data_IF_316955768773
#
_entry.id   IF_316955768773
#
_cell.length_a   1.000
_cell.length_b   1.000
_cell.length_c   1.000
_cell.angle_alpha   90.00
_cell.angle_beta   90.00
_cell.angle_gamma   90.00
#
_symmetry.space_group_name_H-M   'P 1'
#
loop_
_entity.id
_entity.type
_entity.pdbx_description
1 polymer ?
#
# COMPACT_ATOMS: atom_id res chain seq x y z
N UNK A 1 -15.82 2.74 3.71
CA UNK A 1 -15.06 1.40 4.07
C UNK A 1 -13.87 2.16 3.55
N UNK A 2 -12.31 1.36 4.13
CA UNK A 2 -11.29 1.54 4.17
C UNK A 2 -11.05 0.02 3.02
N UNK A 3 -9.79 0.56 2.46
CA UNK A 3 -9.12 -0.46 1.23
C UNK A 3 -7.61 -0.38 1.09
N UNK A 4 -6.95 -1.32 1.20
CA UNK A 4 -5.47 -0.98 0.76
C UNK A 4 -5.45 -1.47 -0.51
N UNK A 5 -4.30 -0.54 -1.74
CA UNK A 5 -3.82 -1.14 -2.74
C UNK A 5 -2.65 -1.12 -2.61
N UNK A 6 -1.72 -2.60 -3.15
CA UNK A 6 -1.00 -2.95 -3.09
C UNK A 6 -0.40 -3.03 -4.63
N UNK A 7 0.69 -2.11 -4.39
CA UNK A 7 1.80 -1.71 -5.74
C UNK A 7 1.99 -3.29 -6.11
N UNK A 8 2.53 -3.79 -7.00
CA UNK A 8 3.11 -4.84 -7.54
C UNK A 8 3.84 -4.37 -8.96
N UNK A 9 5.32 -4.12 -8.62
CA UNK A 9 6.25 -4.34 -9.70
C UNK A 9 7.29 -4.94 -10.72
N UNK A 10 7.40 -5.44 -11.49
CA UNK A 10 8.89 -5.57 -11.95
C UNK A 10 10.45 -5.24 -11.57
N UNK A 11 10.58 -5.29 -10.72
CA UNK A 11 11.68 -4.86 -9.94
C UNK A 11 12.88 -4.62 -11.05
N UNK A 12 13.24 -5.92 -12.11
CA UNK A 12 14.09 -5.71 -13.02
C UNK A 12 13.84 -4.69 -13.85
N UNK A 13 12.70 -4.86 -14.51
CA UNK A 13 12.02 -4.07 -15.59
C UNK A 13 12.02 -2.29 -15.04
N UNK A 14 12.06 -2.36 -13.56
CA UNK A 14 12.32 -0.88 -12.98
C UNK A 14 13.45 -0.46 -13.28
N UNK A 15 14.74 -1.44 -12.62
CA UNK A 15 16.05 -0.98 -12.64
C UNK A 15 15.97 -0.71 -14.14
N UNK A 16 15.49 -1.39 -15.02
CA UNK A 16 15.91 -0.98 -16.80
C UNK A 16 15.44 0.28 -17.07
N UNK A 17 14.48 0.98 -16.54
CA UNK A 17 13.38 2.09 -17.19
C UNK A 17 14.70 3.34 -17.45
N UNK A 18 14.47 3.88 -18.47
CA UNK A 18 15.41 5.03 -18.87
C UNK A 18 14.74 6.03 -17.08
N UNK A 19 15.75 6.77 -16.98
CA UNK A 19 15.18 7.85 -16.00
C UNK A 19 14.38 9.16 -16.36
N UNK A 20 14.54 9.58 -17.65
CA UNK A 20 13.23 10.56 -18.06
C UNK A 20 11.65 9.64 -17.75
N UNK A 21 11.44 8.63 -18.03
CA UNK A 21 10.61 7.65 -18.40
C UNK A 21 10.11 7.28 -16.75
N UNK A 22 10.79 7.13 -15.73
CA UNK A 22 10.43 6.73 -14.49
C UNK A 22 9.86 7.98 -13.65
N UNK A 23 11.08 9.50 -14.27
CA UNK A 23 10.56 10.53 -13.56
C UNK A 23 9.07 10.78 -13.57
N UNK A 24 8.81 10.85 -15.05
CA UNK A 24 7.66 11.16 -15.59
C UNK A 24 6.26 10.31 -14.78
N UNK A 25 6.98 9.06 -14.61
CA UNK A 25 5.80 7.81 -14.00
C UNK A 25 5.32 8.54 -12.36
N UNK A 26 6.55 8.79 -11.94
CA UNK A 26 7.04 9.64 -10.33
C UNK A 26 6.02 11.09 -10.75
N UNK A 27 5.89 11.68 -11.47
CA UNK A 27 5.08 12.94 -11.62
C UNK A 27 3.65 12.46 -11.70
N UNK A 28 3.53 11.63 -12.21
CA UNK A 28 2.00 11.17 -12.44
C UNK A 28 1.38 10.77 -11.23
N UNK A 29 2.30 9.68 -10.36
CA UNK A 29 1.88 9.33 -9.34
C UNK A 29 1.94 10.98 -8.00
N UNK A 30 2.23 11.48 -8.39
CA UNK A 30 2.83 12.93 -7.56
C UNK A 30 1.34 13.68 -7.34
N UNK A 31 0.36 13.78 -8.85
CA UNK A 31 -0.46 14.38 -9.54
C UNK A 31 -1.72 13.73 -8.80
N UNK A 32 -1.81 12.61 -8.90
CA UNK A 32 -2.89 11.32 -8.65
C UNK A 32 -2.54 11.44 -7.57
N UNK A 33 -1.63 11.54 -5.97
CA UNK A 33 -1.72 11.95 -4.85
C UNK A 33 -2.43 12.93 -4.33
N UNK A 34 -2.22 14.15 -5.32
CA UNK A 34 -3.16 15.23 -4.97
C UNK A 34 -4.47 14.95 -5.33
N UNK A 35 -4.91 14.95 -6.63
CA UNK A 35 -6.28 14.35 -7.08
C UNK A 35 -6.81 13.67 -5.82
N UNK A 36 -6.56 12.45 -5.06
CA UNK A 36 -7.16 11.66 -4.14
C UNK A 36 -6.85 12.28 -3.09
N UNK A 37 -6.11 13.67 -2.27
CA UNK A 37 -5.92 14.14 -1.16
C UNK A 37 -7.40 15.31 -1.12
N UNK A 38 -7.57 15.79 -1.99
CA UNK A 38 -8.54 16.74 -2.91
C UNK A 38 -9.80 15.87 -2.40
N UNK A 39 -9.87 14.64 -3.43
CA UNK A 39 -11.24 13.99 -3.60
C UNK A 39 -11.57 13.38 -2.00
N UNK A 40 -10.80 13.28 -1.25
CA UNK A 40 -10.95 12.98 0.17
C UNK A 40 -10.95 11.14 0.20
N UNK A 41 -10.38 10.58 -0.77
CA UNK A 41 -10.16 9.12 -1.17
C UNK A 41 -8.66 8.84 -0.36
N UNK A 42 -7.94 10.10 -0.12
CA UNK A 42 -6.64 9.52 0.42
C UNK A 42 -6.25 9.59 1.81
N UNK A 43 -5.92 8.20 2.26
CA UNK A 43 -5.75 7.98 3.84
C UNK A 43 -4.45 8.09 4.12
N UNK A 44 -3.32 7.30 3.52
CA UNK A 44 -1.77 6.81 3.01
C UNK A 44 -1.61 6.55 2.06
N UNK A 45 -0.15 6.76 1.60
CA UNK A 45 0.34 6.69 0.76
C UNK A 45 1.69 6.50 0.98
N UNK A 46 2.72 5.21 0.50
CA UNK A 46 4.10 5.35 0.83
C UNK A 46 4.76 4.31 -0.37
N UNK A 47 6.11 4.91 -1.28
CA UNK A 47 6.82 3.78 -1.88
C UNK A 47 7.67 2.83 -1.00
N UNK A 48 7.61 1.40 -1.58
CA UNK A 48 8.51 0.88 -0.61
C UNK A 48 10.08 0.98 -1.11
N UNK A 49 11.21 1.20 -0.08
CA UNK A 49 12.71 0.40 -0.60
C UNK A 49 12.56 -1.00 -1.70
N UNK A 50 13.57 -1.48 -2.57
CA UNK A 50 13.80 -2.42 -3.54
C UNK A 50 13.25 -4.13 -2.34
N UNK A 51 12.89 -4.90 -2.87
CA UNK A 51 13.01 -6.22 -1.89
C UNK A 51 14.07 -6.81 -1.29
N UNK A 52 15.01 -6.35 -1.77
CA UNK A 52 16.32 -6.91 -0.84
C UNK A 52 16.96 -6.11 0.13
N UNK A 53 15.91 -5.18 0.69
CA UNK A 53 15.80 -4.76 1.74
C UNK A 53 15.15 -4.98 2.81
N UNK A 54 14.34 -5.86 2.69
CA UNK A 54 13.37 -6.37 2.97
C UNK A 54 13.82 -7.32 4.34
N UNK A 55 13.17 -7.28 5.51
CA UNK A 55 13.40 -8.88 6.23
C UNK A 55 12.16 -9.06 6.95
N UNK A 56 12.35 -10.65 6.74
CA UNK A 56 11.11 -11.55 7.22
C UNK A 56 11.45 -11.81 8.39
N UNK A 57 10.57 -11.45 9.51
CA UNK A 57 10.37 -11.70 11.09
C UNK A 57 9.95 -12.98 11.28
N UNK A 58 9.73 -14.42 11.88
CA UNK A 58 9.43 -15.06 12.74
C UNK A 58 9.76 -15.92 13.92
N UNK A 59 8.72 -15.92 14.63
CA UNK A 59 9.11 -16.18 16.50
C UNK A 59 8.50 -17.71 16.10
N UNK A 60 9.51 -18.50 17.06
CA UNK A 60 8.73 -19.98 16.77
C UNK A 60 9.69 -20.70 17.81
N UNK A 61 8.96 -21.28 18.93
CA UNK A 61 9.32 -21.64 19.96
C UNK A 61 10.06 -20.70 20.84
N UNK A 62 9.36 -19.20 21.13
CA UNK A 62 9.92 -18.63 21.60
C UNK A 62 11.13 -18.00 20.81
N UNK A 63 11.69 -18.17 19.56
CA UNK A 63 13.17 -17.62 19.29
C UNK A 63 12.83 -16.79 18.27
N UNK A 64 12.95 -15.73 17.71
CA UNK A 64 13.11 -14.85 16.84
C UNK A 64 14.26 -15.59 15.62
N UNK A 65 13.59 -15.39 14.27
CA UNK A 65 14.60 -16.15 13.31
C UNK A 65 14.00 -14.57 11.99
N UNK A 66 15.32 -14.05 11.64
CA UNK A 66 14.96 -12.90 10.60
C UNK A 66 15.64 -13.84 9.16
N UNK A 67 15.24 -13.16 8.96
CA UNK A 67 15.87 -13.73 6.88
C UNK A 67 15.59 -12.56 6.04
N UNK A 68 16.88 -12.31 5.59
CA UNK A 68 16.50 -11.48 4.28
C UNK A 68 16.13 -11.33 3.35
N UNK A 69 15.56 -10.14 2.59
CA UNK A 69 14.31 -10.31 1.68
C UNK A 69 13.34 -10.10 1.61
N UNK A 70 12.28 -10.33 0.67
CA UNK A 70 10.94 -10.57 0.87
C UNK A 70 10.64 -11.66 1.16
N UNK A 71 8.84 -11.81 1.46
CA UNK A 71 8.10 -13.05 1.92
C UNK A 71 8.27 -14.17 0.58
N UNK A 72 8.08 -13.59 -0.19
CA UNK A 72 7.95 -14.25 -1.57
C UNK A 72 8.77 -13.77 -2.39
N UNK A 73 9.73 -14.84 -3.33
CA UNK A 73 10.39 -14.61 -4.26
C UNK A 73 9.76 -14.28 -5.76
N UNK A 74 8.53 -13.46 -6.06
CA UNK A 74 8.44 -13.40 -7.20
C UNK A 74 8.82 -12.45 -8.39
N UNK A 75 8.63 -12.47 -9.55
CA UNK A 75 8.84 -11.35 -10.75
C UNK A 75 8.45 -10.14 -10.19
N UNK A 76 7.26 -9.81 -9.74
CA UNK A 76 6.62 -8.70 -9.44
C UNK A 76 6.51 -8.55 -8.41
N UNK A 77 6.99 -7.80 -7.56
CA UNK A 77 7.60 -7.46 -6.22
C UNK A 77 6.37 -6.22 -5.71
N UNK A 78 6.02 -6.22 -4.57
CA UNK A 78 5.28 -5.09 -3.34
C UNK A 78 6.12 -3.79 -3.56
N UNK A 79 6.18 -2.73 -4.15
CA UNK A 79 6.83 -1.78 -4.46
C UNK A 79 5.93 -0.19 -3.70
N UNK A 80 4.87 -0.24 -3.52
CA UNK A 80 4.19 0.50 -2.55
C UNK A 80 2.64 0.20 -2.38
N UNK A 81 2.04 1.27 -1.76
CA UNK A 81 0.52 0.97 -0.90
C UNK A 81 -0.06 2.11 -1.31
N UNK A 82 -1.26 2.29 -1.63
CA UNK A 82 -2.49 3.11 -1.27
C UNK A 82 -3.23 2.47 -0.35
N UNK A 83 -3.93 3.77 0.72
CA UNK A 83 -4.45 3.42 1.56
C UNK A 83 -5.78 4.51 1.53
N UNK A 84 -6.76 4.32 1.32
CA UNK A 84 -7.86 4.99 0.86
C UNK A 84 -9.74 4.74 1.55
N UNK A 85 -10.25 5.37 1.22
CA UNK A 85 -11.54 5.46 1.45
C UNK A 85 -12.56 5.61 0.36
N UNK A 86 -13.29 4.47 0.03
CA UNK A 86 -14.00 4.33 -0.71
C UNK A 86 -16.01 3.88 -0.18
N UNK A 87 -16.74 4.07 -0.91
CA UNK A 87 -18.19 3.55 -0.65
C UNK A 87 -18.06 1.90 -1.10
N UNK A 88 -17.31 1.50 -1.55
CA UNK A 88 -17.79 0.09 -1.60
C UNK A 88 -16.06 0.08 -2.73
N UNK A 89 -16.04 -1.69 -2.74
CA UNK A 89 -15.16 -2.34 -3.78
C UNK A 89 -15.17 -1.50 -5.25
N UNK A 90 -16.58 -1.69 -5.93
CA UNK A 90 -16.15 -0.93 -7.45
C UNK A 90 -15.47 0.47 -7.35
N UNK A 91 -15.86 1.37 -6.21
CA UNK A 91 -14.91 2.33 -6.42
C UNK A 91 -13.91 2.53 -6.20
N UNK A 92 -12.95 1.49 -5.25
CA UNK A 92 -11.88 1.35 -4.73
C UNK A 92 -11.10 0.78 -6.43
N UNK A 93 -11.86 0.25 -7.08
CA UNK A 93 -11.27 -0.57 -7.94
C UNK A 93 -10.99 0.71 -9.23
N UNK A 94 -12.27 1.44 -9.25
CA UNK A 94 -11.64 3.14 -10.15
C UNK A 94 -10.86 3.58 -9.92
N UNK A 95 -10.44 3.68 -8.12
CA UNK A 95 -9.32 4.55 -8.28
C UNK A 95 -8.12 4.10 -8.24
N UNK A 96 -8.11 2.42 -7.72
CA UNK A 96 -6.77 1.72 -8.15
C UNK A 96 -6.68 1.90 -9.56
N UNK A 97 -7.16 1.68 -10.29
CA UNK A 97 -6.93 1.55 -12.01
C UNK A 97 -6.43 2.93 -12.55
N UNK A 98 -6.75 3.77 -11.95
CA UNK A 98 -5.89 5.44 -11.97
C UNK A 98 -4.67 5.74 -11.71
N UNK A 99 -3.79 4.72 -10.72
CA UNK A 99 -2.74 4.68 -9.91
C UNK A 99 -2.00 4.32 -11.09
N UNK A 100 -0.77 5.18 -11.42
CA UNK A 100 0.20 4.82 -12.82
C UNK A 100 0.68 3.99 -12.59
N UNK A 101 1.10 2.93 -11.71
CA UNK A 101 1.71 1.91 -11.96
C UNK A 101 1.01 0.49 -12.20
N UNK A 102 -0.82 1.10 -12.28
CA UNK A 102 -1.41 -0.09 -12.69
C UNK A 102 -1.26 -0.86 -14.16
N UNK A 103 -0.21 0.14 -15.18
CA UNK A 103 -0.33 0.35 -16.19
C UNK A 103 0.61 -0.65 -16.89
N UNK A 104 2.14 -0.43 -15.60
CA UNK A 104 3.41 -1.45 -15.76
C UNK A 104 3.48 -2.44 -14.66
N UNK A 105 2.31 -2.63 -14.28
CA UNK A 105 2.43 -3.85 -13.10
C UNK A 105 0.45 -3.70 -13.19
N UNK A 106 0.89 -4.03 -11.52
CA UNK A 106 -0.67 -4.68 -10.96
C UNK A 106 -0.72 -3.97 -9.80
N UNK A 107 -2.43 -3.66 -9.41
CA UNK A 107 -2.55 -3.29 -7.80
C UNK A 107 -3.59 -3.97 -7.51
N UNK A 108 -3.28 -4.88 -6.09
CA UNK A 108 -4.23 -5.56 -5.70
C UNK A 108 -5.04 -4.44 -4.75
N UNK A 109 -6.50 -4.61 -4.61
CA UNK A 109 -7.13 -3.88 -3.97
C UNK A 109 -7.83 -5.35 -2.58
N UNK A 110 -7.84 -4.48 -1.50
CA UNK A 110 -8.39 -5.65 -0.46
C UNK A 110 -9.42 -4.65 0.33
N UNK A 111 -10.00 -4.89 1.23
CA UNK A 111 -10.71 -4.48 2.15
C UNK A 111 -9.90 -4.48 3.36
N UNK A 112 -9.96 -3.30 3.88
CA UNK A 112 -9.47 -3.75 5.64
C UNK A 112 -11.01 -4.52 6.36
N UNK A 113 -10.36 -5.38 7.34
CA UNK A 113 -11.26 -5.66 8.06
C UNK A 113 -10.99 -5.71 9.91
N UNK A 114 -11.99 -5.14 10.42
CA UNK A 114 -11.56 -5.15 12.55
C UNK A 114 -11.29 -6.18 12.46
N UNK A 115 -10.89 -6.56 13.72
CA UNK A 115 -10.24 -7.38 14.56
C UNK A 115 -11.73 -8.06 15.69
N UNK A 116 -11.47 -9.01 15.76
CA UNK A 116 -12.44 -9.66 16.81
C UNK A 116 -12.47 -9.84 18.05
N UNK A 117 -12.90 -9.76 19.26
CA UNK A 117 -12.57 -9.98 20.41
C UNK A 117 -13.24 -9.91 21.55
N UNK A 118 -14.36 -10.94 21.84
CA UNK A 118 -15.22 -11.63 22.32
C UNK A 118 -16.57 -10.86 21.99
N UNK A 119 -16.32 -11.13 20.75
CA UNK A 119 -17.77 -10.74 19.67
C UNK A 119 -18.04 -9.21 19.33
N UNK A 120 -17.16 -8.64 20.09
CA UNK A 120 -16.81 -6.88 19.31
C UNK A 120 -15.84 -6.93 18.42
N UNK A 121 -16.13 -5.75 17.75
CA UNK A 121 -15.32 -5.06 16.21
C UNK A 121 -14.33 -4.30 17.04
N UNK A 122 -12.57 -4.32 16.52
CA UNK A 122 -12.40 -2.89 16.76
C UNK A 122 -11.30 -2.74 15.58
N UNK A 123 -11.66 -2.01 15.21
CA UNK A 123 -11.15 -0.74 13.86
C UNK A 123 -9.64 -0.37 14.31
N UNK A 124 -8.59 -0.48 13.97
CA UNK A 124 -7.19 0.27 14.50
C UNK A 124 -7.69 1.62 14.32
N UNK A 125 -7.79 2.34 12.67
CA UNK A 125 -8.81 3.65 12.74
C UNK A 125 -8.90 4.44 13.34
N UNK A 126 -9.80 3.77 14.44
CA UNK A 126 -10.50 4.37 15.32
C UNK A 126 -9.58 5.11 16.59
N UNK A 127 -8.57 3.98 17.04
CA UNK A 127 -7.71 4.47 17.81
C UNK A 127 -6.82 5.62 17.34
N UNK A 128 -6.24 5.70 16.38
CA UNK A 128 -5.77 7.04 15.82
C UNK A 128 -6.31 8.20 15.86
N UNK A 129 -7.77 8.31 15.44
CA UNK A 129 -8.64 9.12 15.47
C UNK A 129 -8.98 9.38 16.64
N UNK A 130 -9.12 9.06 18.03
CA UNK A 130 -9.26 9.59 18.91
C UNK A 130 -8.23 10.24 19.46
N UNK A 131 -6.79 9.56 19.16
CA UNK A 131 -5.09 10.49 19.72
C UNK A 131 -5.32 11.79 19.24
N UNK A 132 -5.28 12.16 17.88
CA UNK A 132 -5.13 12.92 16.97
C UNK A 132 -5.85 13.89 17.61
N UNK A 133 -7.24 13.56 17.94
CA UNK A 133 -8.65 14.51 18.70
C UNK A 133 -8.24 14.84 20.16
N UNK A 134 -7.42 14.24 20.61
CA UNK A 134 -6.52 14.67 22.10
C UNK A 134 -5.61 15.39 22.26
N UNK A 135 -4.85 15.93 20.86
CA UNK A 135 -3.78 16.67 20.96
C UNK A 135 -4.32 18.06 20.17
N UNK A 136 -5.34 18.70 20.36
CA UNK A 136 -6.19 19.80 19.94
C UNK A 136 -5.98 20.65 21.39
#
# INVERSE_FOLDING_TARGET
MKYICHIYLDEQRMAAMPRPELESINAEHHEYDDALVESGHMIFTGALEPSHAAACVRVRGGRTAVTDGPFAETKEQVAGFFLIEARDLNEAIQVASRIPAARIGAVEVRALAPLTIGGQEYWCMDRLAARAGNKA
#
